data_IF_742726760296
#
_entry.id   IF_742726760296
#
_cell.length_a   1.000
_cell.length_b   1.000
_cell.length_c   1.000
_cell.angle_alpha   90.00
_cell.angle_beta   90.00
_cell.angle_gamma   90.00
#
_symmetry.space_group_name_H-M   'P 1'
#
loop_
_entity.id
_entity.type
_entity.pdbx_description
1 polymer ?
#
# COMPACT_ATOMS: atom_id res chain seq x y z
N UNK A 1 14.66 2.49 -2.16
CA UNK A 1 15.94 3.01 -3.30
C UNK A 1 16.34 2.25 -4.51
N UNK A 2 17.09 1.00 -4.40
CA UNK A 2 17.46 0.07 -5.34
C UNK A 2 16.31 0.29 -6.80
N UNK A 3 15.39 -0.46 -6.68
CA UNK A 3 14.47 -0.43 -7.49
C UNK A 3 14.08 0.88 -8.32
N UNK A 4 13.74 2.20 -7.15
CA UNK A 4 13.41 3.84 -7.59
C UNK A 4 14.85 4.06 -8.61
N UNK A 5 15.86 3.77 -8.11
CA UNK A 5 17.07 3.71 -9.23
C UNK A 5 17.22 3.09 -10.13
N UNK A 6 16.96 2.06 -10.10
CA UNK A 6 16.73 1.28 -11.31
C UNK A 6 15.52 1.53 -12.61
N UNK A 7 14.17 1.59 -12.44
CA UNK A 7 13.38 2.43 -12.31
C UNK A 7 13.08 3.70 -12.93
N UNK A 8 13.94 4.32 -12.60
CA UNK A 8 14.22 5.73 -13.12
C UNK A 8 13.36 6.84 -12.48
N UNK A 9 13.30 8.13 -12.13
CA UNK A 9 12.53 8.98 -11.72
C UNK A 9 11.84 9.68 -13.23
N UNK A 10 10.28 8.73 -13.76
CA UNK A 10 9.97 9.51 -14.92
C UNK A 10 8.50 10.07 -14.69
N UNK A 11 7.69 10.25 -15.78
CA UNK A 11 6.91 11.06 -15.75
C UNK A 11 5.54 9.72 -14.90
N UNK A 12 6.04 8.57 -15.56
CA UNK A 12 4.72 7.24 -15.11
C UNK A 12 4.88 7.11 -14.14
N UNK A 13 5.95 7.29 -12.92
CA UNK A 13 6.09 6.73 -12.10
C UNK A 13 5.34 7.49 -10.88
N UNK A 14 5.52 9.19 -11.42
CA UNK A 14 4.58 10.16 -10.81
C UNK A 14 3.73 9.97 -11.05
N UNK A 15 3.29 9.99 -11.84
CA UNK A 15 1.42 9.67 -12.39
C UNK A 15 1.13 8.93 -11.73
N UNK A 16 1.64 7.73 -11.77
CA UNK A 16 1.54 6.43 -10.92
C UNK A 16 1.38 6.42 -9.26
N UNK A 17 2.13 7.25 -8.87
CA UNK A 17 2.06 7.67 -7.57
C UNK A 17 0.90 8.54 -6.84
N UNK A 18 0.93 9.48 -8.26
CA UNK A 18 -0.17 10.49 -7.47
C UNK A 18 -1.65 9.77 -8.07
N UNK A 19 -2.08 9.05 -8.63
CA UNK A 19 -2.75 8.19 -8.61
C UNK A 19 -3.18 7.36 -7.91
N UNK A 20 -2.47 6.72 -7.06
CA UNK A 20 -2.52 5.73 -5.77
C UNK A 20 -2.85 6.95 -4.24
N UNK A 21 -2.20 7.58 -4.90
CA UNK A 21 -2.38 8.93 -3.44
C UNK A 21 -3.97 9.34 -3.64
N UNK A 22 -4.41 10.20 -4.51
CA UNK A 22 -5.74 10.08 -4.78
C UNK A 22 -6.43 9.99 -4.45
N UNK A 23 -5.98 8.47 -4.83
CA UNK A 23 -7.12 7.21 -4.79
C UNK A 23 -7.48 7.21 -3.52
N UNK A 24 -6.48 7.05 -2.61
CA UNK A 24 -6.38 6.35 -0.74
C UNK A 24 -7.13 7.95 -0.61
N UNK A 25 -6.58 9.23 -0.64
CA UNK A 25 -7.44 10.32 0.04
C UNK A 25 -8.94 10.36 -0.31
N UNK A 26 -9.47 10.06 -2.32
CA UNK A 26 -10.71 10.17 -2.01
C UNK A 26 -11.48 9.61 -1.18
N UNK A 27 -10.91 8.13 -0.90
CA UNK A 27 -12.08 7.31 -0.07
C UNK A 27 -11.94 7.47 1.03
N UNK A 28 -10.81 8.01 1.72
CA UNK A 28 -10.45 8.64 3.12
C UNK A 28 -11.90 9.50 3.08
N UNK A 29 -12.07 11.04 2.01
CA UNK A 29 -12.83 11.91 2.48
C UNK A 29 -14.56 11.46 2.21
N UNK A 30 -14.57 10.39 0.99
CA UNK A 30 -16.04 9.76 0.76
C UNK A 30 -16.58 8.85 2.70
N UNK A 31 -15.32 7.79 2.99
CA UNK A 31 -15.92 7.02 3.87
C UNK A 31 -16.10 8.18 5.35
N UNK A 32 -15.53 9.68 5.13
CA UNK A 32 -15.09 9.89 6.99
C UNK A 32 -16.58 11.04 6.65
N UNK A 33 -16.99 11.59 5.37
CA UNK A 33 -18.02 12.65 4.86
C UNK A 33 -19.19 11.91 4.70
N UNK A 34 -19.64 10.88 4.47
CA UNK A 34 -20.66 9.95 3.86
C UNK A 34 -21.19 9.48 5.53
N UNK A 35 -22.27 9.22 5.62
CA UNK A 35 -22.97 9.08 6.99
C UNK A 35 -22.85 7.43 6.76
N UNK A 36 -23.54 6.68 5.59
CA UNK A 36 -23.59 5.30 5.82
C UNK A 36 -22.38 4.94 5.61
N UNK A 37 -21.07 5.38 4.87
CA UNK A 37 -19.82 4.76 5.04
C UNK A 37 -18.99 4.79 6.15
N UNK A 38 -19.27 5.88 6.93
CA UNK A 38 -18.36 6.43 8.71
C UNK A 38 -19.68 4.96 9.36
N UNK A 39 -20.65 4.49 9.19
CA UNK A 39 -21.21 4.11 10.15
C UNK A 39 -20.79 2.02 9.31
N UNK A 40 -20.23 1.70 7.92
CA UNK A 40 -19.72 0.43 7.90
C UNK A 40 -18.52 0.45 7.95
N UNK A 41 -17.46 1.79 8.30
CA UNK A 41 -15.86 1.65 8.29
C UNK A 41 -15.74 2.61 9.64
N UNK A 42 -16.45 2.43 11.02
CA UNK A 42 -16.43 3.02 12.20
C UNK A 42 -14.80 3.49 12.70
N UNK A 43 -14.10 2.63 12.32
CA UNK A 43 -12.51 2.83 12.76
C UNK A 43 -11.70 2.80 11.69
N UNK A 44 -10.22 3.78 11.73
CA UNK A 44 -9.28 3.95 11.23
C UNK A 44 -8.63 2.55 10.56
N UNK A 45 -8.32 1.84 11.73
CA UNK A 45 -8.36 0.13 11.42
C UNK A 45 -8.71 -0.44 10.25
N UNK A 46 -9.88 -0.30 10.09
CA UNK A 46 -10.82 -0.93 8.87
C UNK A 46 -10.89 -0.09 7.81
N UNK A 47 -10.68 1.14 7.82
CA UNK A 47 -10.38 1.41 6.36
C UNK A 47 -9.08 1.91 6.24
N UNK A 48 -8.07 1.75 6.41
CA UNK A 48 -6.83 1.49 6.54
C UNK A 48 -6.38 -0.33 5.93
N UNK A 49 -7.15 -0.79 6.73
CA UNK A 49 -7.37 -2.47 6.05
C UNK A 49 -7.74 -2.37 4.48
N UNK A 50 -8.47 -2.05 4.25
CA UNK A 50 -9.46 -2.00 3.13
C UNK A 50 -8.71 -0.51 2.26
N UNK A 51 -8.22 -0.06 2.30
CA UNK A 51 -7.65 0.88 1.33
C UNK A 51 -6.19 0.70 1.12
N UNK A 52 -5.51 0.92 2.11
CA UNK A 52 -3.40 0.53 1.90
C UNK A 52 -3.49 -0.98 1.57
N UNK A 53 -2.60 -1.32 0.30
CA UNK A 53 -2.30 -2.74 -0.37
C UNK A 53 -0.53 -2.80 0.62
N UNK A 54 -0.93 -4.10 0.55
CA UNK A 54 0.70 -4.62 0.27
C UNK A 54 1.11 -4.55 -0.75
N UNK A 55 1.25 -3.93 -1.24
CA UNK A 55 2.02 -3.11 -2.42
C UNK A 55 3.47 -3.56 -2.94
N UNK A 56 4.19 -2.81 -1.74
CA UNK A 56 5.67 -3.20 -1.83
C UNK A 56 5.81 -5.10 -1.70
N UNK A 57 5.50 -5.62 -0.38
CA UNK A 57 5.61 -6.96 -0.40
C UNK A 57 5.16 -8.00 -1.26
N UNK A 58 4.01 -7.91 -1.49
CA UNK A 58 3.26 -8.96 -2.64
C UNK A 58 2.82 -8.03 -3.96
N UNK A 59 2.74 -6.70 -3.98
CA UNK A 59 2.51 -6.18 -5.08
C UNK A 59 4.06 -6.10 -6.61
N UNK A 60 4.49 -5.26 -6.03
CA UNK A 60 6.04 -5.60 -7.03
C UNK A 60 6.40 -6.88 -7.44
N UNK A 61 6.21 -8.04 -6.08
CA UNK A 61 6.96 -9.10 -6.46
C UNK A 61 5.92 -9.75 -7.51
N UNK A 62 4.75 -9.28 -7.64
CA UNK A 62 3.76 -10.07 -8.52
C UNK A 62 3.80 -9.99 -9.92
N UNK A 63 4.31 -8.30 -9.70
CA UNK A 63 4.32 -7.23 -11.31
C UNK A 63 5.18 -7.94 -11.92
N UNK A 64 6.68 -8.20 -11.33
CA UNK A 64 7.69 -8.50 -11.94
C UNK A 64 7.59 -10.14 -12.39
N UNK A 65 7.10 -10.84 -12.29
CA UNK A 65 6.52 -12.42 -12.12
C UNK A 65 5.24 -12.52 -13.43
N UNK A 66 4.36 -11.25 -13.36
CA UNK A 66 3.67 -11.30 -14.12
C UNK A 66 3.37 -10.53 -15.56
N UNK A 67 4.15 -9.27 -15.59
CA UNK A 67 4.32 -8.39 -16.30
C UNK A 67 5.60 -8.11 -17.25
N UNK A 68 5.54 -7.46 -17.99
CA UNK A 68 6.75 -7.04 -18.72
C UNK A 68 7.90 -5.81 -18.12
N UNK A 69 9.13 -5.67 -18.43
CA UNK A 69 9.71 -4.92 -17.19
C UNK A 69 9.40 -3.32 -17.61
N UNK A 70 8.62 -3.20 -18.51
CA UNK A 70 8.56 -1.39 -19.13
C UNK A 70 7.75 -1.49 -17.74
N UNK A 71 6.90 -2.05 -17.37
CA UNK A 71 5.64 -1.70 -16.28
C UNK A 71 5.97 -1.42 -14.57
N UNK A 72 7.42 -1.18 -14.69
CA UNK A 72 8.24 -1.43 -13.28
C UNK A 72 7.80 -0.05 -13.03
N UNK A 73 7.95 1.09 -13.74
CA UNK A 73 7.70 2.26 -12.97
C UNK A 73 6.12 2.21 -12.68
N UNK A 74 5.28 2.27 -13.48
CA UNK A 74 3.88 2.48 -13.17
C UNK A 74 3.75 1.40 -11.49
N UNK A 75 4.14 0.15 -11.04
CA UNK A 75 3.92 -0.67 -10.27
C UNK A 75 4.53 0.17 -9.11
N UNK A 76 6.02 0.72 -9.10
CA UNK A 76 6.73 1.37 -7.88
C UNK A 76 5.98 2.69 -7.70
N UNK A 77 5.71 3.59 -8.57
CA UNK A 77 5.04 4.53 -8.45
C UNK A 77 3.57 4.81 -7.64
N UNK A 78 3.01 3.32 -8.04
CA UNK A 78 1.65 3.14 -7.10
C UNK A 78 2.21 2.68 -5.71
N UNK A 79 3.07 2.16 -5.06
CA UNK A 79 3.75 1.70 -4.45
C UNK A 79 4.07 3.15 -3.31
N UNK A 80 4.74 3.84 -4.10
CA UNK A 80 5.38 5.17 -3.49
C UNK A 80 4.76 5.71 -3.00
N UNK A 81 3.40 6.41 -4.03
CA UNK A 81 1.69 6.70 -3.45
C UNK A 81 1.19 6.17 -2.53
N UNK A 82 1.13 4.53 -2.42
CA UNK A 82 0.27 4.37 -0.91
C UNK A 82 1.13 4.63 0.09
N UNK A 83 2.41 4.11 -0.11
CA UNK A 83 3.38 3.81 1.23
C UNK A 83 3.60 5.68 1.50
N UNK A 84 3.56 7.12 0.74
CA UNK A 84 3.85 8.07 1.38
C UNK A 84 2.25 8.63 2.28
N UNK A 85 1.37 8.06 1.58
CA UNK A 85 0.29 8.54 2.33
C UNK A 85 0.22 7.96 3.74
N UNK A 86 0.10 6.69 3.52
CA UNK A 86 0.67 5.47 4.63
C UNK A 86 1.54 6.76 5.90
N UNK A 87 2.29 6.52 5.31
CA UNK A 87 3.36 7.53 6.45
C UNK A 87 3.22 8.77 6.86
N UNK A 88 2.69 9.60 6.13
CA UNK A 88 2.35 10.75 6.01
C UNK A 88 0.91 11.37 6.69
N UNK A 89 0.01 10.72 6.45
CA UNK A 89 -1.34 10.80 6.68
C UNK A 89 -1.70 9.71 7.51
N UNK A 90 -1.30 8.33 7.67
CA UNK A 90 -2.11 6.88 9.12
C UNK A 90 -1.62 7.96 10.08
N UNK A 91 -0.24 8.37 10.67
CA UNK A 91 -0.17 8.53 12.08
C UNK A 91 -1.04 9.97 12.52
N UNK A 92 -1.26 11.36 11.09
CA UNK A 92 -2.27 11.64 11.75
C UNK A 92 -3.67 11.12 12.06
N UNK A 93 -4.29 10.95 10.97
CA UNK A 93 -5.67 10.49 11.14
C UNK A 93 -5.75 8.93 12.19
N UNK A 94 -4.61 8.64 12.51
CA UNK A 94 -4.78 7.64 13.87
C UNK A 94 -4.73 8.14 15.26
N UNK A 95 -4.12 9.66 15.18
CA UNK A 95 -3.67 10.14 16.27
C UNK A 95 -5.16 10.67 16.50
N UNK A 96 -5.80 11.78 15.47
CA UNK A 96 -7.38 12.19 15.64
C UNK A 96 -8.12 11.45 16.55
N UNK A 97 -8.30 10.85 16.68
CA UNK A 97 -9.03 9.59 18.10
C UNK A 97 -9.01 9.55 19.20
N UNK A 98 -7.91 10.19 19.46
CA UNK A 98 -7.41 9.71 20.87
C UNK A 98 -7.76 10.83 21.83
N UNK A 99 -7.89 10.65 22.95
CA UNK A 99 -8.74 11.62 23.71
C UNK A 99 -7.95 12.80 23.78
N UNK A 100 -6.91 12.98 23.92
CA UNK A 100 -5.62 13.86 24.60
C UNK A 100 -5.26 14.29 22.85
N UNK A 101 -6.11 15.05 22.31
CA UNK A 101 -5.84 15.40 21.14
C UNK A 101 -5.17 17.11 21.35
N UNK A 102 -4.02 17.33 21.65
CA UNK A 102 -3.43 18.76 21.53
C UNK A 102 -3.09 19.22 20.51
N UNK A 103 -3.21 20.18 20.02
CA UNK A 103 -3.50 20.82 18.38
C UNK A 103 -1.96 19.93 17.84
N UNK A 104 -2.14 19.56 16.53
CA UNK A 104 -1.25 19.19 15.44
C UNK A 104 0.35 19.56 15.76
N UNK A 105 1.11 19.09 16.37
CA UNK A 105 2.41 19.95 16.88
C UNK A 105 3.68 19.36 15.51
N UNK A 106 3.36 20.74 14.38
CA UNK A 106 3.91 20.29 13.19
C UNK A 106 5.35 19.65 13.03
N UNK A 107 5.83 19.98 14.03
CA UNK A 107 7.49 19.54 14.10
C UNK A 107 7.02 18.25 14.30
N UNK A 108 6.67 17.73 15.37
CA UNK A 108 6.55 16.02 15.33
C UNK A 108 5.64 15.22 14.20
N UNK A 109 4.74 16.40 13.57
CA UNK A 109 4.87 15.24 12.10
C UNK A 109 5.36 15.58 11.32
N UNK A 110 6.46 16.86 10.82
CA UNK A 110 7.60 16.72 9.66
C UNK A 110 8.78 16.18 10.24
N UNK A 111 8.98 15.70 11.42
CA UNK A 111 9.92 14.79 11.86
C UNK A 111 9.77 13.52 11.54
N UNK A 112 8.46 12.50 11.80
CA UNK A 112 7.69 11.68 11.31
C UNK A 112 8.15 11.35 10.01
N UNK A 113 7.59 12.07 8.86
CA UNK A 113 7.77 12.21 7.49
C UNK A 113 9.04 12.00 7.30
N UNK A 114 10.27 12.72 7.89
CA UNK A 114 11.85 13.14 7.10
C UNK A 114 12.39 11.77 8.01
N UNK A 115 11.85 10.79 9.05
CA UNK A 115 12.19 9.56 9.61
C UNK A 115 11.43 8.40 8.70
N UNK A 116 10.46 8.55 8.46
CA UNK A 116 10.10 7.23 7.62
C UNK A 116 10.67 6.33 6.75
N UNK A 117 10.79 5.18 6.59
CA UNK A 117 11.73 4.41 5.79
C UNK A 117 11.56 5.22 4.17
N UNK A 118 10.23 5.70 3.87
CA UNK A 118 10.29 5.98 2.71
C UNK A 118 10.55 7.50 2.09
N UNK A 119 10.55 8.14 3.17
CA UNK A 119 11.30 9.30 2.94
C UNK A 119 12.87 9.08 2.98
N UNK A 120 13.78 8.64 3.63
CA UNK A 120 14.33 8.62 3.54
C UNK A 120 15.10 7.88 2.42
N UNK A 121 14.77 6.56 1.86
CA UNK A 121 15.19 6.10 0.45
C UNK A 121 14.29 6.77 -0.90
N UNK A 122 14.01 7.89 -0.63
CA UNK A 122 13.33 9.08 -1.52
C UNK A 122 14.67 9.87 -1.34
N UNK A 123 15.22 10.96 -0.28
CA UNK A 123 16.12 11.49 -0.38
C UNK A 123 17.31 10.84 -1.13
N UNK A 124 17.68 9.96 -0.02
CA UNK A 124 18.77 9.10 -0.78
C UNK A 124 18.99 9.00 -2.13
N UNK A 125 17.59 8.73 -2.90
CA UNK A 125 17.48 8.54 -4.28
C UNK A 125 18.16 10.01 -4.98
N UNK A 126 17.22 10.89 -4.66
CA UNK A 126 17.12 12.40 -5.16
C UNK A 126 18.94 12.69 -5.17
N UNK A 127 19.30 12.44 -3.72
CA UNK A 127 21.11 12.78 -3.69
C UNK A 127 21.51 12.06 -4.73
N UNK A 128 21.98 10.59 -4.50
CA UNK A 128 22.33 10.29 -5.71
C UNK A 128 22.26 10.81 -7.32
N UNK A 129 21.12 11.24 -7.98
CA UNK A 129 20.54 11.84 -8.86
C UNK A 129 21.35 13.13 -9.19
N UNK A 130 21.50 13.90 -7.62
CA UNK A 130 21.88 15.12 -7.87
C UNK A 130 23.53 14.89 -8.27
N UNK A 131 24.49 13.64 -7.77
CA UNK A 131 25.62 13.44 -7.94
C UNK A 131 26.09 12.73 -9.43
N UNK A 132 24.70 12.52 -10.15
CA UNK A 132 25.35 11.55 -11.85
C UNK A 132 25.41 10.08 -11.40
N UNK A 133 25.43 9.63 -10.11
CA UNK A 133 25.63 8.08 -9.75
C UNK A 133 24.33 7.08 -9.46
N UNK A 134 23.57 7.73 -10.55
CA UNK A 134 22.56 6.77 -10.15
C UNK A 134 22.73 5.51 -11.19
N UNK A 135 23.28 5.52 -12.61
CA UNK A 135 24.01 4.02 -13.00
C UNK A 135 24.46 3.39 -12.23
N UNK A 136 25.83 3.68 -11.59
CA UNK A 136 26.41 3.25 -11.00
C UNK A 136 26.05 2.40 -9.71
N UNK A 137 25.27 3.29 -8.81
CA UNK A 137 24.47 2.70 -7.76
C UNK A 137 23.52 1.75 -7.51
N UNK A 138 22.80 2.60 -8.77
CA UNK A 138 21.71 2.05 -9.19
C UNK A 138 21.62 0.35 -9.85
N UNK A 139 22.96 -0.15 -10.16
CA UNK A 139 23.32 -1.52 -10.66
C UNK A 139 24.12 -2.27 -9.49
N UNK A 140 24.46 -1.61 -8.58
CA UNK A 140 25.00 -1.85 -7.46
C UNK A 140 24.44 -2.48 -6.70
N UNK A 141 22.77 -1.75 -5.90
CA UNK A 141 22.00 -2.07 -5.11
C UNK A 141 20.64 -2.67 -5.74
N UNK A 142 20.50 -3.28 -7.35
CA UNK A 142 19.49 -3.54 -8.11
C UNK A 142 19.68 -5.42 -7.00
N UNK A 143 20.74 -6.13 -6.91
CA UNK A 143 20.87 -7.50 -6.39
C UNK A 143 20.48 -7.26 -4.98
N UNK A 144 20.64 -6.59 -4.34
CA UNK A 144 20.39 -6.27 -3.03
C UNK A 144 18.45 -5.93 -2.82
N UNK A 145 18.42 -5.10 -3.71
CA UNK A 145 16.84 -5.42 -3.85
C UNK A 145 15.99 -6.10 -4.30
N UNK A 146 16.38 -7.06 -5.12
CA UNK A 146 15.93 -7.94 -5.30
C UNK A 146 15.74 -9.20 -3.97
N UNK A 147 16.90 -9.28 -3.45
CA UNK A 147 16.97 -10.39 -2.41
C UNK A 147 15.99 -9.66 -1.50
N UNK A 148 15.95 -8.66 -0.88
CA UNK A 148 15.34 -7.65 -0.02
C UNK A 148 13.39 -8.30 -0.65
N UNK A 149 13.15 -8.19 -1.68
CA UNK A 149 11.65 -8.67 -2.28
C UNK A 149 11.46 -9.85 -1.68
N UNK A 150 12.65 -11.35 -1.97
CA UNK A 150 12.29 -12.88 -1.73
C UNK A 150 12.16 -12.76 0.36
N UNK A 151 13.07 -12.09 0.94
CA UNK A 151 13.29 -11.92 2.12
C UNK A 151 11.29 -11.34 2.75
N UNK A 152 10.87 -10.51 1.79
CA UNK A 152 9.50 -9.82 2.30
C UNK A 152 8.59 -10.72 2.30
N UNK A 153 8.72 -11.35 1.28
CA UNK A 153 7.81 -12.40 0.95
C UNK A 153 8.12 -13.22 2.41
N UNK A 154 8.88 -14.15 3.18
CA UNK A 154 9.20 -14.96 4.36
C UNK A 154 8.39 -13.95 4.88
N UNK A 155 9.08 -12.84 5.51
CA UNK A 155 8.38 -12.25 6.43
C UNK A 155 6.52 -11.87 6.15
N UNK A 156 6.28 -11.64 5.20
CA UNK A 156 4.67 -11.76 5.11
C UNK A 156 4.06 -12.77 5.89
N UNK A 157 4.62 -14.20 5.19
CA UNK A 157 4.53 -15.76 5.49
C UNK A 157 4.80 -16.06 7.26
N UNK A 158 5.94 -15.49 7.34
CA UNK A 158 6.05 -15.63 8.87
C UNK A 158 4.95 -14.91 9.77
N UNK A 159 4.57 -13.44 9.16
CA UNK A 159 3.62 -13.16 9.96
C UNK A 159 1.98 -13.29 10.40
N UNK A 160 1.84 -13.90 8.89
CA UNK A 160 0.53 -14.86 8.74
C UNK A 160 0.48 -16.10 9.63
N UNK A 161 1.78 -16.87 9.65
CA UNK A 161 1.71 -17.71 10.58
C UNK A 161 2.03 -18.02 12.20
N UNK A 162 2.08 -16.21 12.44
CA UNK A 162 2.21 -16.13 14.06
C UNK A 162 0.55 -15.36 14.17
N UNK A 163 -0.07 -15.26 13.26
CA UNK A 163 -1.34 -14.74 13.56
C UNK A 163 -2.44 -15.81 13.12
N UNK A 164 -2.13 -16.91 12.54
CA UNK A 164 -2.68 -18.62 12.52
C UNK A 164 -2.90 -19.35 13.64
N UNK A 165 -1.54 -18.91 13.83
CA UNK A 165 -1.28 -19.59 15.36
C UNK A 165 -2.02 -19.37 16.81
N UNK A 166 -2.79 -17.92 16.93
CA UNK A 166 -3.69 -17.50 17.97
C UNK A 166 -5.10 -17.90 17.14
N UNK A 167 -4.97 -19.31 17.72
CA UNK A 167 -7.02 -19.88 17.58
C UNK A 167 -7.72 -18.82 17.81
N UNK A 168 -7.78 -17.58 18.48
CA UNK A 168 -8.90 -16.67 18.74
C UNK A 168 -9.43 -15.84 17.24
N UNK A 169 -8.12 -15.22 16.68
CA UNK A 169 -8.26 -14.46 15.79
C UNK A 169 -8.89 -14.69 14.24
N UNK A 170 -8.79 -16.35 14.40
CA UNK A 170 -9.65 -16.44 12.48
C UNK A 170 -11.41 -16.37 13.19
N UNK A 171 -11.54 -16.86 13.88
CA UNK A 171 -13.13 -17.64 14.01
C UNK A 171 -14.15 -16.67 14.42
N UNK A 172 -14.13 -15.24 14.98
CA UNK A 172 -14.86 -14.37 15.16
C UNK A 172 -15.04 -13.19 14.11
N UNK A 173 -15.63 -13.32 12.88
CA UNK A 173 -15.86 -12.14 12.03
C UNK A 173 -16.47 -11.52 13.02
N UNK A 174 -16.15 -10.31 13.17
CA UNK A 174 -16.99 -8.75 13.36
C UNK A 174 -17.64 -8.41 11.92
N UNK A 175 -18.79 -8.17 11.64
CA UNK A 175 -19.45 -7.91 10.47
C UNK A 175 -18.70 -6.90 9.66
N UNK A 176 -17.85 -5.91 10.37
CA UNK A 176 -17.70 -4.82 9.59
C UNK A 176 -15.95 -5.06 8.50
N UNK A 177 -15.87 -5.85 8.94
CA UNK A 177 -14.09 -6.56 7.85
C UNK A 177 -14.64 -7.25 6.61
N UNK A 178 -15.59 -7.64 6.24
CA UNK A 178 -16.63 -8.07 5.06
C UNK A 178 -16.16 -6.71 4.49
N UNK A 179 -16.32 -5.46 4.71
CA UNK A 179 -16.74 -4.28 3.96
C UNK A 179 -15.39 -3.96 3.73
N UNK A 180 -14.22 -4.14 4.10
CA UNK A 180 -12.69 -4.07 4.34
C UNK A 180 -12.38 -4.80 3.55
N UNK A 181 -12.47 -5.75 3.03
CA UNK A 181 -12.36 -7.10 2.25
C UNK A 181 -12.62 -6.56 0.65
N UNK A 182 -14.04 -6.28 0.60
CA UNK A 182 -14.71 -5.56 -0.78
C UNK A 182 -14.35 -4.71 -1.00
N UNK A 183 -14.12 -3.84 -0.22
CA UNK A 183 -13.46 -2.54 -0.36
C UNK A 183 -11.72 -2.88 -1.58
N UNK A 184 -11.12 -3.40 -0.46
CA UNK A 184 -9.43 -3.72 -0.94
C UNK A 184 -9.71 -4.31 -2.50
N UNK A 185 -10.49 -5.82 -2.50
CA UNK A 185 -10.27 -6.76 -3.14
C UNK A 185 -11.27 -6.73 -4.58
N UNK A 186 -11.97 -5.85 -4.22
CA UNK A 186 -12.93 -5.39 -5.54
C UNK A 186 -12.85 -4.09 -5.71
N UNK A 187 -13.86 -3.19 -5.23
CA UNK A 187 -13.95 -1.97 -5.04
C UNK A 187 -12.74 -0.76 -5.81
N UNK A 188 -11.63 -1.09 -5.13
CA UNK A 188 -10.63 0.00 -5.45
C UNK A 188 -9.79 -0.64 -6.57
N UNK A 189 -9.70 -2.04 -6.97
CA UNK A 189 -9.09 -2.05 -8.64
C UNK A 189 -10.05 -2.37 -9.46
N UNK A 190 -11.16 -2.17 -9.35
CA UNK A 190 -12.57 -1.17 -10.00
C UNK A 190 -12.43 0.38 -10.65
N UNK A 191 -12.10 0.64 -9.09
CA UNK A 191 -12.18 2.12 -9.37
C UNK A 191 -11.00 2.62 -10.15
N UNK A 192 -9.78 1.94 -9.19
CA UNK A 192 -8.75 2.30 -10.44
C UNK A 192 -8.59 1.80 -11.83
N UNK A 193 -9.08 0.65 -12.13
CA UNK A 193 -9.35 0.40 -13.77
C UNK A 193 -10.40 1.78 -14.28
N UNK A 194 -11.29 2.13 -13.67
CA UNK A 194 -12.02 3.34 -14.79
C UNK A 194 -11.30 4.28 -14.81
N UNK A 195 -10.76 4.58 -13.13
CA UNK A 195 -9.66 5.72 -13.47
C UNK A 195 -8.28 5.89 -14.63
N UNK A 196 -7.64 4.70 -15.19
CA UNK A 196 -6.88 4.60 -15.62
C UNK A 196 -7.33 4.64 -17.36
N UNK A 197 -8.48 4.02 -17.63
CA UNK A 197 -9.45 4.03 -18.68
C UNK A 197 -9.79 5.60 -19.30
N UNK A 198 -10.04 6.42 -17.75
CA UNK A 198 -10.73 7.96 -18.33
C UNK A 198 -9.56 8.44 -18.42
N UNK A 199 -8.49 8.51 -17.69
CA UNK A 199 -6.89 9.21 -17.83
C UNK A 199 -5.95 8.42 -19.23
N UNK A 200 -6.49 7.64 -20.33
CA UNK A 200 -6.44 6.98 -20.74
C UNK A 200 -5.07 6.19 -20.85
N UNK A 201 -4.42 5.57 -19.83
CA UNK A 201 -3.36 4.82 -19.93
C UNK A 201 -3.65 3.65 -20.70
N UNK A 202 -2.72 3.40 -21.53
CA UNK A 202 -2.38 2.15 -21.76
C UNK A 202 -2.87 0.83 -21.29
N UNK A 203 -3.28 -0.58 -22.05
CA UNK A 203 -3.57 -1.59 -21.12
C UNK A 203 -2.89 -2.34 -20.30
N UNK A 204 -1.59 -2.45 -20.74
CA UNK A 204 -0.39 -3.15 -19.61
C UNK A 204 -0.23 -2.35 -18.63
N UNK A 205 -0.21 -0.85 -18.85
CA UNK A 205 -0.10 -0.13 -17.34
C UNK A 205 -1.03 -0.45 -16.44
N UNK A 206 -2.40 -0.07 -17.08
CA UNK A 206 -3.58 -0.44 -16.65
C UNK A 206 -3.97 -1.39 -15.73
N UNK A 207 -3.06 -2.78 -15.95
CA UNK A 207 -3.12 -3.95 -15.48
C UNK A 207 -2.04 -3.71 -14.66
N UNK A 208 -0.83 -3.16 -14.54
CA UNK A 208 0.07 -3.08 -13.34
C UNK A 208 -0.50 -2.62 -12.02
N UNK A 209 -1.43 -1.07 -12.49
CA UNK A 209 -2.07 -0.41 -11.80
C UNK A 209 -3.30 -0.85 -10.71
N UNK A 210 -4.02 -1.68 -11.52
CA UNK A 210 -4.90 -2.38 -11.18
C UNK A 210 -4.27 -3.35 -10.05
N UNK A 211 -3.89 -4.72 -10.88
CA UNK A 211 -2.76 -5.42 -10.34
C UNK A 211 -2.22 -5.04 -8.36
N UNK A 212 -2.22 -3.32 -8.52
CA UNK A 212 -1.12 -3.13 -7.34
C UNK A 212 -2.32 -2.54 -6.24
N UNK A 213 -3.56 -2.27 -6.82
CA UNK A 213 -5.12 -1.89 -6.31
C UNK A 213 -5.43 -2.87 -5.76
N UNK A 214 -4.85 -4.22 -6.37
CA UNK A 214 -6.03 -5.95 -5.65
C UNK A 214 -5.24 -6.05 -4.79
N UNK A 215 -3.78 -5.81 -4.34
CA UNK A 215 -2.82 -6.37 -3.71
C UNK A 215 -3.78 -6.61 -2.19
N UNK A 216 -3.38 -7.57 -1.20
CA UNK A 216 -3.87 -7.51 0.06
C UNK A 216 -3.65 -6.58 1.27
N UNK A 217 -4.33 -6.31 2.20
CA UNK A 217 -4.09 -5.24 3.16
C UNK A 217 -2.87 -5.53 3.24
N UNK A 218 -2.04 -3.94 3.82
CA UNK A 218 -0.56 -3.51 4.10
C UNK A 218 0.14 -4.59 5.69
N UNK A 219 0.90 -5.02 5.64
CA UNK A 219 1.53 -4.99 6.80
C UNK A 219 1.45 -3.52 7.68
N UNK A 220 1.73 -2.78 7.05
CA UNK A 220 1.65 -1.39 7.77
C UNK A 220 1.09 -0.82 8.57
N UNK A 221 -0.36 -1.63 8.41
CA UNK A 221 -1.66 -1.30 8.90
C UNK A 221 -2.18 -1.74 10.23
N UNK A 222 -0.68 -2.89 10.49
CA UNK A 222 -0.82 -3.82 12.02
C UNK A 222 0.29 -2.87 12.86
N UNK A 223 1.20 -2.49 12.17
CA UNK A 223 2.10 -1.97 12.49
C UNK A 223 1.46 -0.40 13.24
N UNK A 224 1.27 0.30 12.60
CA UNK A 224 0.32 1.82 12.80
C UNK A 224 -0.37 1.45 13.74
N UNK A 225 -1.54 0.46 13.76
CA UNK A 225 -2.46 0.28 14.59
C UNK A 225 -1.63 -0.17 15.85
N UNK A 226 -0.97 -1.09 16.14
CA UNK A 226 -0.20 -1.32 17.31
C UNK A 226 0.85 -0.12 17.96
N UNK A 227 0.98 0.69 17.47
CA UNK A 227 1.57 1.85 17.68
C UNK A 227 1.27 2.93 18.19
N UNK A 228 -0.25 2.94 17.54
CA UNK A 228 -1.30 4.19 18.28
C UNK A 228 -2.28 3.28 18.83
N UNK A 229 -2.23 2.25 19.66
CA UNK A 229 -2.90 1.58 20.24
C UNK A 229 -4.38 1.31 19.55
N UNK A 230 -4.47 0.70 18.69
CA UNK A 230 -6.00 0.66 18.02
C UNK A 230 -6.43 -0.96 18.07
N UNK A 231 -6.79 -1.19 17.59
CA UNK A 231 -7.49 -2.36 17.29
C UNK A 231 -6.65 -3.23 15.97
N UNK A 232 -5.39 -3.68 16.22
CA UNK A 232 -4.70 -4.55 15.82
C UNK A 232 -4.86 -5.76 15.63
N UNK A 233 -5.92 -6.40 16.26
CA UNK A 233 -6.73 -7.79 16.04
C UNK A 233 -7.42 -7.54 14.48
N UNK A 234 -8.13 -6.42 14.61
CA UNK A 234 -9.36 -6.46 13.06
C UNK A 234 -8.20 -6.08 12.42
N UNK A 235 -6.95 -5.46 12.30
CA UNK A 235 -6.03 -5.06 10.91
C UNK A 235 -5.32 -6.60 10.92
N UNK A 236 -5.19 -7.47 12.02
CA UNK A 236 -4.06 -8.24 11.17
C UNK A 236 -5.23 -9.58 10.67
N UNK A 237 -6.73 -9.39 11.47
CA UNK A 237 -7.70 -10.46 10.45
C UNK A 237 -7.66 -9.89 9.30
N UNK A 238 -7.92 -8.74 8.94
CA UNK A 238 -7.58 -8.09 7.41
C UNK A 238 -6.91 -8.32 6.84
N UNK A 239 -5.36 -8.34 7.52
CA UNK A 239 -4.29 -8.68 6.44
C UNK A 239 -4.25 -10.55 6.06
N UNK A 240 -4.69 -11.05 6.99
CA UNK A 240 -4.99 -12.73 6.83
C UNK A 240 -5.78 -13.08 5.61
N UNK A 241 -6.92 -12.84 5.95
CA UNK A 241 -7.82 -13.13 4.80
C UNK A 241 -7.75 -12.31 3.63
N UNK A 242 -7.29 -10.98 3.35
CA UNK A 242 -7.31 -10.59 2.19
C UNK A 242 -6.51 -11.26 1.63
N UNK A 243 -5.43 -11.20 2.57
CA UNK A 243 -3.56 -12.22 1.83
C UNK A 243 -4.19 -13.66 1.37
N UNK A 244 -5.46 -14.36 1.81
CA UNK A 244 -5.54 -15.80 1.25
C UNK A 244 -6.51 -15.43 0.45
N UNK A 245 -7.28 -14.58 0.30
CA UNK A 245 -8.36 -14.10 -1.05
C UNK A 245 -8.08 -13.73 -1.49
N UNK A 246 -6.68 -12.67 -1.88
CA UNK A 246 -6.09 -12.52 -2.81
C UNK A 246 -4.95 -13.70 -3.63
N UNK A 247 -5.10 -14.75 -3.61
CA UNK A 247 -4.45 -16.32 -4.36
C UNK A 247 -5.38 -16.05 -5.32
N UNK A 248 -6.58 -15.64 -5.35
CA UNK A 248 -7.37 -16.42 -6.45
C UNK A 248 -7.73 -14.64 -6.93
N UNK A 249 -8.04 -13.69 -6.49
CA UNK A 249 -8.63 -12.38 -6.63
C UNK A 249 -7.61 -11.54 -7.85
N UNK A 250 -6.26 -12.12 -7.46
CA UNK A 250 -4.99 -11.17 -8.46
C UNK A 250 -5.32 -11.73 -9.83
N UNK A 251 -4.70 -13.37 -9.58
CA UNK A 251 -4.71 -14.07 -10.87
C UNK A 251 -6.09 -13.82 -11.88
N UNK A 252 -7.79 -13.74 -10.80
CA UNK A 252 -8.49 -13.33 -11.95
C UNK A 252 -8.72 -12.31 -12.55
N UNK A 253 -8.09 -10.79 -11.77
CA UNK A 253 -8.13 -9.84 -12.36
C UNK A 253 -7.25 -9.57 -13.35
N UNK A 254 -5.92 -10.47 -13.00
CA UNK A 254 -4.94 -10.65 -14.33
C UNK A 254 -5.66 -10.85 -15.68
N UNK A 255 -6.30 -12.01 -15.24
CA UNK A 255 -7.26 -12.66 -16.57
C UNK A 255 -8.16 -11.69 -17.81
N UNK A 256 -8.95 -10.81 -16.32
CA UNK A 256 -10.17 -10.49 -17.05
C UNK A 256 -9.43 -9.10 -17.89
N UNK A 257 -8.78 -8.53 -17.26
CA UNK A 257 -7.81 -7.37 -18.18
C UNK A 257 -7.25 -7.78 -19.18
N UNK A 258 -6.27 -8.80 -19.09
CA UNK A 258 -5.83 -8.91 -20.45
C UNK A 258 -6.60 -10.31 -21.14
#
# INVERSE_FOLDING_TARGET
>A
MGLLLKAGINIDLINSALLAFFTIVCFIICINYIPALKNIFPNYSLQFAGLIGNTSFLGIPIAIALLPTETINFTIGFDLGTTLFSWIFGPYLLQKTSANYSFLNYKKLLFSIFNSPASRGIIGVLIIYLFDLDSKIGNFLWIPARIVIYLAIIVVGTRLGIITNSKKVIFQFKENIKYSLILKLLILPIFVYVLCRILNFELIETTALVLQAGTPSAISTILMAEAYKKQRELAAKALFITTIISTVTIPLLFLIIN
#
